data_IF_026878415505
#
_entry.id   IF_026878415505
#
_cell.length_a   1.000
_cell.length_b   1.000
_cell.length_c   1.000
_cell.angle_alpha   90.00
_cell.angle_beta   90.00
_cell.angle_gamma   90.00
#
_symmetry.space_group_name_H-M   'P 1'
#
loop_
_entity.id
_entity.type
_entity.pdbx_description
1 polymer ?
#
# COMPACT_ATOMS: atom_id res chain seq x y z
N UNK A 1 2.63 -16.91 5.87
CA UNK A 1 2.53 -15.31 6.05
C UNK A 1 3.70 -14.55 6.20
N UNK A 2 4.84 -15.22 7.37
CA UNK A 2 5.67 -14.61 7.85
C UNK A 2 7.08 -15.42 6.37
N UNK A 3 7.20 -16.11 6.16
CA UNK A 3 7.79 -16.10 4.98
C UNK A 3 8.40 -15.67 4.15
N UNK A 4 6.85 -14.57 3.27
CA UNK A 4 6.94 -14.01 2.26
C UNK A 4 7.21 -12.55 2.47
N UNK A 5 7.37 -12.00 3.66
CA UNK A 5 7.90 -10.82 4.19
C UNK A 5 9.06 -10.91 4.65
N UNK A 6 9.57 -12.05 4.86
CA UNK A 6 10.96 -12.35 5.06
C UNK A 6 11.94 -11.98 3.86
N UNK A 7 11.14 -12.78 3.21
CA UNK A 7 11.82 -12.82 1.63
C UNK A 7 12.01 -11.44 1.25
N UNK A 8 10.52 -10.38 0.78
CA UNK A 8 10.95 -9.30 0.51
C UNK A 8 11.80 -8.34 1.21
N UNK A 9 12.02 -8.47 2.55
CA UNK A 9 13.33 -7.67 3.28
C UNK A 9 14.91 -8.35 2.99
N UNK A 10 14.85 -9.42 2.84
CA UNK A 10 16.09 -10.28 2.69
C UNK A 10 16.61 -9.90 0.99
N UNK A 11 15.57 -9.50 -0.02
CA UNK A 11 16.13 -8.98 -1.30
C UNK A 11 16.54 -7.44 -1.37
N UNK A 12 15.68 -6.94 -0.48
CA UNK A 12 15.63 -5.46 -0.37
C UNK A 12 16.57 -4.61 0.52
N UNK A 13 17.37 -5.08 0.87
CA UNK A 13 18.66 -4.57 1.94
C UNK A 13 18.67 -3.18 1.83
N UNK A 14 18.36 -2.88 0.65
CA UNK A 14 18.40 -1.51 0.22
C UNK A 14 17.38 -0.97 -0.57
N UNK A 15 16.80 0.79 -1.40
CA UNK A 15 16.44 0.89 -2.50
C UNK A 15 17.42 2.44 -2.33
N UNK A 16 18.01 2.27 -3.38
CA UNK A 16 19.08 3.74 -3.88
C UNK A 16 17.76 4.91 -5.27
N UNK A 17 17.61 5.62 -5.11
CA UNK A 17 16.51 6.43 -5.98
C UNK A 17 17.37 7.35 -5.94
N UNK A 18 17.49 7.96 -7.39
CA UNK A 18 18.27 8.86 -7.99
C UNK A 18 19.41 9.45 -8.50
N UNK A 19 20.65 10.09 -9.10
CA UNK A 19 21.83 9.67 -9.25
C UNK A 19 22.38 9.38 -7.20
N UNK A 20 23.52 8.55 -7.66
CA UNK A 20 24.61 8.32 -7.12
C UNK A 20 25.07 9.45 -5.81
N UNK A 21 24.82 9.09 -4.88
CA UNK A 21 25.67 10.29 -3.76
C UNK A 21 25.53 11.89 -3.73
N UNK A 22 24.01 11.61 -4.27
CA UNK A 22 23.09 13.21 -4.76
C UNK A 22 22.42 13.12 -3.34
N UNK A 23 21.70 12.51 -3.15
CA UNK A 23 20.53 12.45 -1.95
C UNK A 23 21.30 12.62 -0.46
N UNK A 24 20.32 13.94 0.17
CA UNK A 24 20.94 14.16 1.14
C UNK A 24 20.06 13.25 1.90
N UNK A 25 21.00 12.74 3.10
CA UNK A 25 20.48 12.17 4.32
C UNK A 25 20.90 12.55 5.73
N UNK A 26 20.24 12.15 6.63
CA UNK A 26 20.32 11.96 8.23
C UNK A 26 20.69 10.76 9.02
N UNK A 27 21.80 10.04 9.44
CA UNK A 27 21.68 9.23 10.48
C UNK A 27 21.58 10.01 11.87
N UNK A 28 20.66 9.31 12.25
CA UNK A 28 20.64 9.63 14.00
C UNK A 28 21.08 8.38 14.87
N UNK A 29 22.27 8.59 15.81
CA UNK A 29 22.17 7.76 16.79
C UNK A 29 21.77 8.56 18.52
N UNK A 30 21.12 7.19 19.16
CA UNK A 30 21.07 7.66 20.18
C UNK A 30 21.60 7.02 21.06
N UNK A 31 21.82 7.80 21.99
CA UNK A 31 22.29 7.40 23.49
C UNK A 31 21.26 6.94 24.60
N UNK A 32 20.84 6.31 25.25
CA UNK A 32 19.69 6.55 26.19
C UNK A 32 20.57 5.88 27.47
N UNK A 33 21.22 6.94 28.32
CA UNK A 33 21.82 6.34 29.71
C UNK A 33 20.81 5.84 30.64
N UNK A 34 21.81 5.57 31.58
CA UNK A 34 21.18 5.21 33.12
C UNK A 34 20.24 6.59 34.05
N UNK A 35 19.21 6.16 34.32
CA UNK A 35 18.51 6.92 35.40
C UNK A 35 19.46 8.48 35.43
N UNK A 36 18.78 9.35 35.43
CA UNK A 36 18.84 11.00 35.60
C UNK A 36 20.17 11.72 34.48
N UNK A 37 20.71 11.27 33.83
CA UNK A 37 21.10 11.80 32.59
C UNK A 37 20.54 12.40 31.31
N UNK A 38 20.43 12.99 30.31
CA UNK A 38 19.54 13.92 29.15
C UNK A 38 20.43 12.89 28.00
N UNK A 39 19.03 12.34 27.55
CA UNK A 39 19.19 11.31 26.20
C UNK A 39 19.92 12.60 25.06
N UNK A 40 21.18 11.87 24.81
CA UNK A 40 22.02 12.53 23.83
C UNK A 40 21.74 11.82 22.15
N UNK A 41 21.52 12.77 21.47
CA UNK A 41 21.40 12.23 19.96
C UNK A 41 22.67 12.80 19.38
N UNK A 42 23.12 12.01 18.47
CA UNK A 42 24.17 11.95 17.59
C UNK A 42 23.48 12.36 16.01
N UNK A 43 23.81 13.27 15.56
CA UNK A 43 23.53 13.63 14.15
C UNK A 43 24.44 13.82 12.92
N UNK A 44 24.81 12.75 12.25
CA UNK A 44 25.46 12.89 11.24
C UNK A 44 24.98 13.07 9.41
N UNK A 45 25.30 14.35 9.16
CA UNK A 45 24.79 14.88 7.96
C UNK A 45 25.50 14.65 6.94
N UNK A 46 25.03 13.60 5.93
CA UNK A 46 25.76 14.15 4.44
C UNK A 46 24.86 14.48 3.61
N UNK A 47 25.50 15.48 3.14
CA UNK A 47 25.30 16.55 2.41
C UNK A 47 25.01 16.06 0.80
N UNK A 48 23.62 16.78 0.16
CA UNK A 48 23.23 16.14 -0.79
C UNK A 48 22.82 17.30 -1.72
N UNK A 49 23.19 17.93 -3.15
CA UNK A 49 22.35 18.28 -3.61
C UNK A 49 21.15 17.93 -4.72
N UNK A 50 20.52 16.49 -4.17
CA UNK A 50 19.72 15.71 -4.71
C UNK A 50 18.14 16.25 -4.74
N UNK A 51 17.39 16.47 -5.86
CA UNK A 51 15.95 16.84 -5.96
C UNK A 51 15.23 16.01 -5.16
N UNK A 52 14.39 15.86 -4.66
CA UNK A 52 13.42 15.00 -5.16
C UNK A 52 12.42 15.16 -6.54
N UNK A 53 12.50 13.90 -6.85
CA UNK A 53 11.86 14.10 -8.41
C UNK A 53 10.89 14.40 -8.67
N UNK A 54 10.73 15.00 -9.73
CA UNK A 54 9.56 16.29 -9.40
C UNK A 54 8.48 15.02 -10.62
N UNK A 55 7.67 14.85 -9.72
CA UNK A 55 6.18 13.95 -10.80
C UNK A 55 5.28 14.54 -11.72
N UNK A 56 5.92 16.01 -11.95
CA UNK A 56 5.13 16.77 -12.98
C UNK A 56 4.23 16.15 -14.17
N UNK A 57 5.12 15.29 -14.56
CA UNK A 57 5.05 15.03 -16.53
C UNK A 57 4.31 13.14 -15.62
N UNK A 58 4.23 12.63 -14.69
CA UNK A 58 4.28 11.48 -14.10
C UNK A 58 2.77 10.83 -14.94
N UNK A 59 2.26 10.24 -15.53
CA UNK A 59 1.54 9.69 -15.60
C UNK A 59 1.45 8.03 -15.09
N UNK A 60 -0.37 7.96 -14.03
CA UNK A 60 -0.14 6.53 -13.27
C UNK A 60 -1.13 5.70 -13.44
N UNK A 61 -2.10 6.35 -14.42
CA UNK A 61 -2.87 5.12 -15.11
C UNK A 61 -2.56 3.96 -15.88
N UNK A 62 -1.33 4.29 -16.78
CA UNK A 62 -1.11 2.97 -17.99
C UNK A 62 -0.67 1.99 -16.77
N UNK A 63 -0.68 0.89 -17.51
CA UNK A 63 -0.02 -0.07 -17.28
C UNK A 63 1.22 -0.30 -16.65
N UNK A 64 1.81 -0.56 -15.85
CA UNK A 64 3.13 -1.22 -15.25
C UNK A 64 3.56 -1.73 -16.22
N UNK A 65 4.83 -1.82 -17.07
CA UNK A 65 5.87 -2.35 -17.75
C UNK A 65 6.46 -3.47 -16.78
N UNK A 66 6.57 -5.09 -17.26
CA UNK A 66 7.40 -5.93 -16.51
C UNK A 66 8.60 -5.61 -16.25
N UNK A 67 9.09 -4.96 -15.83
CA UNK A 67 10.77 -4.62 -15.89
C UNK A 67 11.50 -5.35 -15.25
N UNK A 68 12.73 -6.03 -15.96
CA UNK A 68 13.87 -7.13 -15.02
C UNK A 68 14.70 -6.66 -14.33
N UNK A 69 14.27 -5.53 -13.30
CA UNK A 69 15.42 -4.63 -13.07
C UNK A 69 16.69 -5.29 -12.31
N UNK A 70 17.88 -5.27 -12.50
CA UNK A 70 19.65 -6.13 -11.95
C UNK A 70 19.48 -5.37 -10.60
N UNK A 71 19.51 -6.25 -9.64
CA UNK A 71 19.75 -6.06 -8.02
C UNK A 71 21.65 -5.23 -7.85
N UNK A 72 21.56 -4.58 -7.16
CA UNK A 72 22.61 -3.53 -7.40
C UNK A 72 22.72 -2.01 -6.96
N UNK A 73 23.48 -1.23 -6.14
CA UNK A 73 23.80 -0.34 -6.04
C UNK A 73 24.73 0.27 -7.17
N UNK A 74 24.45 0.85 -7.78
CA UNK A 74 25.33 1.30 -9.20
C UNK A 74 26.09 2.65 -8.37
N UNK A 75 27.39 1.68 -7.25
CA UNK A 75 28.34 2.56 -6.98
C UNK A 75 28.99 2.66 -7.81
N UNK A 76 30.26 3.88 -7.94
CA UNK A 76 31.73 3.97 -8.28
C UNK A 76 32.43 3.36 -7.83
N UNK A 77 32.64 1.73 -7.80
CA UNK A 77 33.13 1.04 -7.58
C UNK A 77 34.73 0.38 -8.20
N UNK A 78 35.43 0.55 -7.98
CA UNK A 78 37.18 -0.27 -8.41
C UNK A 78 36.38 -1.51 -9.14
N UNK A 79 37.00 -1.71 -10.87
CA UNK A 79 36.04 -2.49 -11.74
C UNK A 79 36.19 -3.82 -10.98
N UNK A 80 36.18 -4.02 -9.92
CA UNK A 80 36.12 -5.66 -9.51
C UNK A 80 35.31 -5.80 -8.15
N UNK A 81 34.73 -5.00 -7.32
CA UNK A 81 34.39 -4.94 -6.54
C UNK A 81 32.74 -4.90 -6.49
N UNK A 82 32.31 -5.96 -5.76
CA UNK A 82 30.34 -6.17 -6.18
C UNK A 82 29.46 -5.21 -5.62
N UNK A 83 28.88 -4.83 -6.44
CA UNK A 83 27.94 -3.54 -6.17
C UNK A 83 27.34 -3.84 -5.15
N UNK A 84 27.16 -2.97 -3.66
CA UNK A 84 26.01 -2.68 -2.69
C UNK A 84 24.85 -3.14 -3.11
N UNK A 85 24.27 -4.62 -2.35
CA UNK A 85 23.18 -5.01 -1.91
C UNK A 85 22.24 -3.87 -2.00
N UNK A 86 21.21 -4.27 -3.07
CA UNK A 86 19.80 -3.34 -3.06
C UNK A 86 19.28 -3.17 -4.57
N UNK A 87 18.75 -2.54 -5.01
CA UNK A 87 17.93 -1.73 -5.91
C UNK A 87 18.43 -0.20 -6.32
N UNK A 88 18.92 0.01 -7.37
CA UNK A 88 19.23 1.41 -7.87
C UNK A 88 17.67 1.74 -8.57
N UNK A 89 17.25 2.76 -8.34
CA UNK A 89 16.09 3.27 -9.47
C UNK A 89 16.52 4.73 -10.09
N UNK A 90 17.31 4.54 -11.69
CA UNK A 90 18.07 5.48 -11.60
C UNK A 90 17.09 6.68 -12.24
N UNK A 91 17.24 8.17 -12.23
CA UNK A 91 16.35 9.25 -12.57
C UNK A 91 15.56 8.63 -13.79
N UNK A 92 16.12 8.20 -14.86
CA UNK A 92 15.17 7.45 -16.17
C UNK A 92 14.26 6.77 -15.66
N UNK A 93 14.14 5.87 -14.48
CA UNK A 93 13.27 4.97 -13.95
C UNK A 93 12.43 5.65 -13.01
N UNK A 94 12.46 6.30 -12.58
CA UNK A 94 11.72 7.41 -11.43
C UNK A 94 10.26 7.43 -12.15
N UNK A 95 10.39 7.41 -13.01
CA UNK A 95 8.71 7.38 -13.62
C UNK A 95 7.73 6.13 -13.97
N UNK A 96 8.52 4.85 -14.22
CA UNK A 96 8.24 3.63 -13.66
C UNK A 96 8.07 3.42 -12.78
N UNK A 97 9.21 3.31 -11.31
CA UNK A 97 8.82 3.01 -10.40
C UNK A 97 7.68 3.93 -9.87
N UNK A 98 7.31 5.00 -9.79
CA UNK A 98 6.13 5.79 -9.09
C UNK A 98 5.13 5.37 -9.20
N UNK A 99 4.78 4.66 -10.53
CA UNK A 99 3.88 4.18 -11.51
C UNK A 99 3.67 2.62 -11.30
N UNK A 100 5.04 1.87 -10.61
CA UNK A 100 4.46 0.34 -9.46
C UNK A 100 4.25 1.01 -8.57
N UNK A 101 4.44 2.01 -7.72
CA UNK A 101 4.27 1.97 -6.22
C UNK A 101 2.66 1.98 -6.07
N UNK A 102 2.17 3.23 -7.53
CA UNK A 102 0.65 3.51 -7.57
C UNK A 102 -0.12 2.35 -8.03
N UNK A 103 0.57 1.86 -8.74
CA UNK A 103 -0.35 0.76 -9.04
C UNK A 103 -0.56 -0.06 -7.64
N UNK A 104 0.48 -0.56 -7.06
CA UNK A 104 0.44 -1.78 -6.36
C UNK A 104 -0.11 -1.19 -5.13
N UNK A 105 -0.01 0.15 -4.50
CA UNK A 105 -1.05 0.71 -3.66
C UNK A 105 -2.47 0.47 -4.21
N UNK A 106 -3.19 0.72 -5.44
CA UNK A 106 -4.14 0.23 -6.16
C UNK A 106 -4.60 -0.80 -5.85
N UNK A 107 -3.42 -2.02 -6.44
CA UNK A 107 -3.82 -3.59 -6.33
C UNK A 107 -4.09 -3.56 -4.99
N UNK A 108 -3.70 -3.34 -3.67
CA UNK A 108 -3.85 -3.43 -2.67
C UNK A 108 -5.29 -3.00 -1.60
N UNK A 109 -5.52 -2.09 -2.90
CA UNK A 109 -6.96 -1.60 -2.23
C UNK A 109 -8.16 -2.31 -2.47
N UNK A 110 -8.21 -2.65 -4.62
CA UNK A 110 -9.09 -3.42 -4.67
C UNK A 110 -8.95 -4.61 -4.46
N UNK A 111 -7.91 -5.62 -3.56
CA UNK A 111 -7.60 -7.00 -2.81
C UNK A 111 -8.49 -6.86 -1.46
N UNK A 112 -8.22 -5.14 -0.64
CA UNK A 112 -9.06 -5.21 0.14
C UNK A 112 -10.59 -5.37 0.33
N UNK A 113 -10.69 -4.68 -0.80
CA UNK A 113 -12.17 -4.95 -1.20
C UNK A 113 -13.00 -6.52 -1.99
N UNK A 114 -12.30 -7.21 -1.34
CA UNK A 114 -12.55 -8.50 -2.24
C UNK A 114 -11.42 -9.57 -3.32
N UNK A 115 -11.07 -8.71 -4.03
CA UNK A 115 -9.89 -9.22 -5.21
C UNK A 115 -10.70 -9.46 -6.17
N UNK A 116 -9.33 -10.33 -7.14
CA UNK A 116 -10.46 -11.00 -8.18
C UNK A 116 -9.82 -9.62 -9.21
N UNK A 117 -10.66 -10.10 -10.48
CA UNK A 117 -9.98 -9.19 -11.79
C UNK A 117 -9.74 -7.76 -11.52
N UNK A 118 -10.62 -7.18 -10.59
CA UNK A 118 -10.07 -5.83 -10.67
C UNK A 118 -9.12 -5.45 -10.02
N UNK A 119 -8.14 -6.49 -9.02
CA UNK A 119 -7.20 -6.13 -8.58
C UNK A 119 -6.03 -6.75 -9.56
N UNK A 120 -5.82 -7.84 -10.65
CA UNK A 120 -5.65 -8.09 -11.27
C UNK A 120 -5.01 -7.48 -12.51
N UNK A 121 -5.59 -6.16 -12.33
CA UNK A 121 -5.27 -5.35 -13.86
C UNK A 121 -4.05 -4.17 -13.17
N UNK A 122 -3.94 -4.07 -11.97
CA UNK A 122 -2.64 -3.41 -11.29
C UNK A 122 -1.38 -3.94 -11.23
N UNK A 123 -1.50 -5.61 -11.54
CA UNK A 123 -0.75 -6.32 -11.50
C UNK A 123 0.50 -6.72 -12.44
N UNK A 124 1.36 -7.17 -12.31
CA UNK A 124 2.45 -7.46 -13.56
C UNK A 124 2.23 -9.02 -13.59
N UNK A 125 2.98 -9.92 -14.83
CA UNK A 125 2.88 -11.55 -14.04
C UNK A 125 3.69 -11.97 -13.10
N UNK A 126 5.07 -11.01 -13.17
CA UNK A 126 5.73 -11.42 -11.60
C UNK A 126 5.46 -11.01 -10.55
N UNK A 127 4.14 -10.24 -10.49
CA UNK A 127 3.28 -9.76 -9.25
C UNK A 127 2.35 -10.44 -9.00
N UNK A 128 2.16 -11.91 -10.16
CA UNK A 128 0.65 -12.88 -9.60
C UNK A 128 -0.24 -12.63 -10.07
N UNK A 129 -0.22 -11.56 -11.09
CA UNK A 129 -1.63 -11.54 -11.90
C UNK A 129 -2.68 -12.54 -11.55
N UNK A 130 -1.96 -13.94 -12.68
CA UNK A 130 -2.82 -14.91 -12.85
C UNK A 130 -3.50 -15.70 -11.84
N UNK A 131 -3.12 -14.71 -10.33
CA UNK A 131 -3.67 -15.95 -9.03
C UNK A 131 -5.11 -14.83 -9.33
N UNK A 132 -5.35 -13.51 -9.49
CA UNK A 132 -6.24 -12.44 -9.44
C UNK A 132 -7.04 -12.78 -10.85
N UNK A 133 -6.53 -13.36 -11.93
CA UNK A 133 -7.29 -13.67 -13.00
C UNK A 133 -8.16 -14.58 -13.20
N UNK A 134 -7.51 -15.57 -12.47
CA UNK A 134 -8.61 -17.18 -12.24
C UNK A 134 -9.27 -17.44 -10.98
N UNK A 135 -8.90 -16.58 -9.62
CA UNK A 135 -9.87 -16.63 -8.73
C UNK A 135 -10.76 -15.29 -8.63
N UNK A 136 -12.12 -16.19 -9.39
CA UNK A 136 -13.63 -15.64 -9.13
C UNK A 136 -14.06 -17.49 -8.80
N UNK A 137 -14.12 -17.86 -7.36
CA UNK A 137 -15.01 -18.66 -6.89
C UNK A 137 -15.36 -17.96 -5.85
N UNK A 138 -16.81 -18.04 -5.63
CA UNK A 138 -17.12 -18.05 -4.76
C UNK A 138 -16.65 -19.64 -3.53
N UNK A 139 -16.25 -19.16 -2.42
CA UNK A 139 -15.86 -20.39 -1.83
C UNK A 139 -15.64 -19.82 -0.45
N UNK A 140 -16.46 -20.13 0.63
CA UNK A 140 -16.64 -19.40 1.78
C UNK A 140 -16.96 -18.29 2.29
N UNK A 141 -18.44 -18.41 2.26
CA UNK A 141 -18.94 -16.95 2.86
C UNK A 141 -18.59 -15.41 2.19
N UNK A 142 -17.81 -15.60 1.81
CA UNK A 142 -17.06 -14.25 0.74
C UNK A 142 -18.26 -13.46 -0.39
N UNK A 143 -18.87 -12.85 -0.03
CA UNK A 143 -19.38 -12.13 -1.01
C UNK A 143 -18.79 -10.60 -1.93
N UNK A 144 -18.72 -11.33 -2.77
CA UNK A 144 -18.28 -10.05 -3.78
C UNK A 144 -19.15 -8.77 -4.13
N UNK A 145 -18.77 -7.58 -4.50
CA UNK A 145 -19.40 -6.52 -4.45
C UNK A 145 -20.80 -6.29 -3.22
N UNK A 146 -20.38 -6.26 -2.52
CA UNK A 146 -21.21 -5.76 -1.82
C UNK A 146 -21.29 -4.74 -0.92
N UNK A 147 -22.49 -3.92 -1.17
CA UNK A 147 -23.01 -2.56 -0.68
C UNK A 147 -23.40 -2.53 0.59
N UNK A 148 -22.30 -1.50 1.38
CA UNK A 148 -23.26 -1.03 2.81
C UNK A 148 -23.26 0.44 2.60
N UNK A 149 -23.84 0.82 3.62
CA UNK A 149 -23.76 2.12 4.18
C UNK A 149 -23.27 2.34 5.59
N UNK A 150 -22.52 3.09 5.44
CA UNK A 150 -21.66 3.38 6.99
C UNK A 150 -21.59 4.93 7.33
N UNK A 151 -21.85 5.75 8.32
CA UNK A 151 -21.59 6.50 8.29
C UNK A 151 -22.45 7.50 7.45
N UNK A 152 -23.71 7.41 6.87
CA UNK A 152 -24.71 8.01 5.66
C UNK A 152 -23.71 7.36 4.62
N UNK A 153 -22.21 7.02 4.64
CA UNK A 153 -21.69 6.71 2.84
C UNK A 153 -21.82 5.77 2.51
N UNK A 154 -22.04 5.40 1.22
CA UNK A 154 -21.95 4.12 0.37
C UNK A 154 -19.99 3.51 0.21
N UNK A 155 -19.95 2.44 0.72
CA UNK A 155 -18.87 1.39 0.58
C UNK A 155 -19.37 0.09 -0.83
N UNK A 156 -18.10 -0.19 -1.19
CA UNK A 156 -18.49 -1.47 -2.15
C UNK A 156 -17.09 -2.30 -1.60
N UNK A 157 -17.43 -3.03 -1.30
CA UNK A 157 -16.34 -4.23 -0.78
C UNK A 157 -16.75 -6.00 -0.82
N UNK A 158 -16.11 -6.37 0.26
CA UNK A 158 -16.44 -7.75 0.53
C UNK A 158 -16.97 -8.06 2.14
N UNK A 159 -18.18 -9.22 2.50
CA UNK A 159 -18.37 -9.45 3.74
C UNK A 159 -17.65 -10.81 3.90
N UNK A 160 -16.64 -10.70 5.14
CA UNK A 160 -16.09 -12.03 5.88
C UNK A 160 -16.64 -12.56 6.98
N UNK A 161 -17.09 -13.51 7.35
CA UNK A 161 -17.40 -14.39 8.63
C UNK A 161 -16.72 -14.93 8.79
N UNK A 162 -16.12 -15.16 10.39
CA UNK A 162 -15.11 -15.79 10.95
C UNK A 162 -16.10 -16.22 12.16
N UNK A 163 -15.05 -16.51 12.85
CA UNK A 163 -15.45 -17.14 14.32
C UNK A 163 -14.49 -16.87 15.59
N UNK A 164 -14.48 -15.60 16.47
CA UNK A 164 -13.78 -15.46 17.77
C UNK A 164 -14.36 -16.09 18.22
N UNK A 165 -13.50 -16.83 19.39
CA UNK A 165 -13.85 -17.18 20.48
C UNK A 165 -15.32 -17.74 20.53
N UNK A 166 -15.22 -18.84 19.74
CA UNK A 166 -16.28 -19.27 19.23
C UNK A 166 -17.66 -18.65 18.79
N UNK A 167 -18.10 -17.30 18.94
CA UNK A 167 -18.59 -16.28 18.27
C UNK A 167 -18.49 -16.08 17.03
N UNK A 168 -19.74 -15.82 15.98
CA UNK A 168 -19.20 -15.70 14.88
C UNK A 168 -19.54 -14.00 14.55
N UNK A 169 -18.59 -13.71 13.94
CA UNK A 169 -18.34 -12.28 13.74
C UNK A 169 -18.48 -12.12 11.86
N UNK A 170 -19.34 -11.01 11.59
CA UNK A 170 -19.17 -10.70 10.46
C UNK A 170 -18.24 -9.21 10.35
N UNK A 171 -16.97 -9.46 9.28
CA UNK A 171 -16.09 -8.15 9.12
C UNK A 171 -16.68 -7.86 7.77
N UNK A 172 -16.82 -6.52 7.42
CA UNK A 172 -17.08 -6.18 6.08
C UNK A 172 -15.60 -5.25 5.73
N UNK A 173 -15.18 -5.56 4.60
CA UNK A 173 -14.10 -4.60 4.19
C UNK A 173 -13.97 -3.64 3.15
N UNK A 174 -13.93 -2.60 2.83
CA UNK A 174 -14.96 -2.19 1.66
C UNK A 174 -13.86 -0.68 1.31
N UNK A 175 -14.34 0.05 0.21
CA UNK A 175 -13.82 1.42 -0.22
C UNK A 175 -15.14 2.18 -0.34
N UNK A 176 -14.90 3.67 -0.55
CA UNK A 176 -16.18 4.43 -0.76
C UNK A 176 -16.13 4.24 -2.21
N UNK A 177 -17.93 4.34 -2.45
CA UNK A 177 -18.13 3.79 -3.94
C UNK A 177 -17.60 4.25 -5.00
N UNK A 178 -17.65 6.20 -4.82
CA UNK A 178 -17.22 6.87 -5.66
C UNK A 178 -15.21 7.05 -5.80
N UNK A 179 -15.14 6.44 -5.06
CA UNK A 179 -13.32 5.83 -5.13
C UNK A 179 -12.68 4.37 -5.05
N UNK A 180 -13.73 3.38 -5.30
CA UNK A 180 -14.02 2.05 -5.92
C UNK A 180 -14.65 2.45 -7.44
N UNK A 181 -15.20 3.01 -7.80
CA UNK A 181 -15.18 3.46 -9.52
C UNK A 181 -14.44 3.94 -9.95
N UNK A 182 -13.65 4.69 -9.85
CA UNK A 182 -11.98 5.04 -9.98
C UNK A 182 -10.84 3.90 -10.09
N UNK A 183 -11.04 3.31 -8.99
CA UNK A 183 -10.08 2.03 -9.54
C UNK A 183 -10.32 0.90 -9.70
N UNK A 184 -11.78 0.41 -9.77
CA UNK A 184 -12.56 -0.35 -11.18
C UNK A 184 -11.91 0.42 -12.74
N UNK A 185 -11.99 1.30 -12.85
CA UNK A 185 -12.02 1.89 -13.95
C UNK A 185 -10.68 1.83 -14.88
N UNK A 186 -9.59 1.94 -13.71
CA UNK A 186 -8.24 1.80 -14.27
C UNK A 186 -7.42 3.86 -13.98
N UNK A 187 -8.69 4.22 -12.89
CA UNK A 187 -7.91 5.78 -13.14
C UNK A 187 -7.59 5.41 -11.55
N UNK A 188 -6.20 5.58 -11.55
CA UNK A 188 -5.39 5.42 -10.25
C UNK A 188 -5.29 7.09 -9.98
N UNK A 189 -4.76 8.03 -11.28
CA UNK A 189 -4.70 9.00 -10.62
C UNK A 189 -5.88 10.43 -10.21
N UNK A 190 -7.03 10.16 -10.80
CA UNK A 190 -8.15 10.50 -10.00
C UNK A 190 -8.53 9.68 -8.55
N UNK A 191 -8.53 8.48 -8.33
CA UNK A 191 -8.95 7.90 -7.27
C UNK A 191 -7.50 8.55 -5.81
N UNK A 192 -6.09 8.59 -6.82
CA UNK A 192 -4.88 9.41 -5.54
C UNK A 192 -5.48 11.03 -5.28
N UNK A 193 -6.28 11.96 -6.62
CA UNK A 193 -6.43 13.23 -6.22
C UNK A 193 -7.86 13.22 -4.94
N UNK A 194 -8.67 12.54 -4.98
CA UNK A 194 -9.96 12.68 -4.70
C UNK A 194 -9.92 11.87 -3.17
N UNK A 195 -9.43 10.55 -2.82
CA UNK A 195 -9.26 10.36 -2.00
C UNK A 195 -8.35 11.21 -1.15
N UNK A 196 -7.16 11.82 -1.19
CA UNK A 196 -6.48 13.18 -0.87
C UNK A 196 -7.00 14.18 -0.76
N UNK A 197 -8.54 14.65 -1.10
CA UNK A 197 -9.21 15.86 -1.03
C UNK A 197 -10.07 15.63 0.06
N UNK A 198 -10.38 14.22 0.20
CA UNK A 198 -11.42 13.76 0.79
C UNK A 198 -10.86 13.18 2.49
N UNK A 199 -9.72 13.28 2.89
CA UNK A 199 -8.62 12.68 3.90
C UNK A 199 -9.31 13.57 5.24
N UNK A 200 -10.18 14.66 5.11
CA UNK A 200 -10.11 15.31 6.52
C UNK A 200 -11.25 15.40 6.23
N UNK A 201 -12.11 14.67 5.65
CA UNK A 201 -13.97 14.77 5.46
C UNK A 201 -14.54 13.38 6.39
N UNK A 202 -14.11 12.70 6.61
CA UNK A 202 -14.41 11.11 7.36
C UNK A 202 -14.74 10.88 8.22
N UNK A 203 -15.99 10.55 8.70
CA UNK A 203 -16.26 10.62 10.12
C UNK A 203 -15.51 10.03 11.01
N UNK A 204 -14.86 10.30 12.92
CA UNK A 204 -14.24 9.68 13.25
C UNK A 204 -14.64 8.88 14.16
N UNK A 205 -16.27 8.64 14.33
CA UNK A 205 -16.82 8.09 15.29
C UNK A 205 -16.82 6.62 15.22
N UNK A 206 -15.50 5.90 16.28
CA UNK A 206 -15.50 4.29 15.68
C UNK A 206 -16.73 3.32 15.81
N UNK A 207 -18.26 4.11 15.80
CA UNK A 207 -19.10 3.53 16.25
C UNK A 207 -20.37 3.99 14.68
N UNK A 208 -20.92 2.71 14.04
CA UNK A 208 -21.85 3.04 13.29
C UNK A 208 -22.91 2.49 13.48
N UNK A 209 -24.35 3.44 14.09
CA UNK A 209 -25.98 2.96 14.71
C UNK A 209 -26.58 2.07 13.83
N UNK A 210 -26.19 2.12 12.04
CA UNK A 210 -27.07 1.23 11.29
C UNK A 210 -26.31 0.02 11.62
N UNK A 211 -24.92 -0.18 11.17
CA UNK A 211 -24.28 -1.51 11.31
C UNK A 211 -24.09 -2.14 12.43
N UNK A 212 -24.70 -1.19 13.64
CA UNK A 212 -24.55 -1.71 15.33
C UNK A 212 -23.18 -2.55 15.24
N UNK A 213 -21.72 -1.78 15.16
CA UNK A 213 -20.71 -2.44 14.90
C UNK A 213 -19.67 -1.16 15.34
N UNK A 214 -18.56 -1.59 15.77
CA UNK A 214 -17.79 -0.84 15.39
C UNK A 214 -17.22 -0.74 13.96
N UNK A 215 -16.70 0.61 13.40
CA UNK A 215 -15.98 0.43 12.45
C UNK A 215 -14.98 1.64 12.01
N UNK A 216 -14.07 1.29 11.18
CA UNK A 216 -12.46 2.16 11.22
C UNK A 216 -12.63 2.69 9.71
N UNK A 217 -12.73 4.07 9.30
CA UNK A 217 -12.56 4.63 8.56
C UNK A 217 -11.05 5.30 8.09
N UNK A 218 -10.32 4.98 7.02
CA UNK A 218 -8.99 5.34 7.18
C UNK A 218 -9.31 6.75 5.93
N UNK A 219 -8.36 7.56 5.40
CA UNK A 219 -8.08 8.68 4.82
C UNK A 219 -8.30 8.32 3.14
N UNK A 220 -7.59 7.37 3.01
CA UNK A 220 -7.57 6.23 1.69
C UNK A 220 -8.86 6.40 1.08
N UNK A 221 -9.88 6.61 2.33
CA UNK A 221 -11.27 6.26 2.07
C UNK A 221 -11.85 4.41 2.54
N UNK A 222 -11.06 3.75 2.64
CA UNK A 222 -11.00 2.43 3.09
C UNK A 222 -11.99 2.37 4.52
N UNK A 223 -13.01 1.67 4.33
CA UNK A 223 -13.97 1.42 5.73
C UNK A 223 -13.47 -0.21 6.08
N UNK A 224 -13.19 -0.73 7.60
CA UNK A 224 -13.42 -2.14 8.19
C UNK A 224 -14.64 -1.66 8.87
N UNK A 225 -15.52 -2.90 9.24
CA UNK A 225 -16.37 -2.78 9.94
C UNK A 225 -16.80 -4.32 10.56
N UNK A 226 -16.75 -4.29 12.39
CA UNK A 226 -17.19 -5.48 12.31
C UNK A 226 -18.43 -5.58 13.32
N UNK A 227 -19.04 -6.76 13.50
CA UNK A 227 -20.77 -6.78 13.62
C UNK A 227 -20.62 -8.63 14.25
N UNK A 228 -21.16 -8.50 15.24
CA UNK A 228 -21.83 -10.06 15.98
C UNK A 228 -22.93 -10.46 15.55
N UNK A 229 -22.51 -11.60 14.46
CA UNK A 229 -24.13 -12.21 14.07
C UNK A 229 -24.48 -13.10 15.11
N UNK A 230 -26.04 -12.26 15.47
CA UNK A 230 -26.84 -13.41 16.57
C UNK A 230 -27.39 -14.23 15.74
N UNK A 231 -27.23 -15.41 16.27
CA UNK A 231 -27.72 -16.64 16.19
C UNK A 231 -29.39 -16.73 16.07
N UNK A 232 -30.31 -16.75 14.93
CA UNK A 232 -31.57 -16.07 14.58
C UNK A 232 -32.52 -17.80 15.24
#
# INVERSE_FOLDING_TARGET
>A
MHKQLATASADVEGIHIGPYNETPAFVFGTTLPKKSESITLYLLQAPGDGTLWDAKDLRLDPPVEDRSIRPGIDAPTEPNEEPPVGYHVRPEECGWFGRVLAQADAAGLMAFTGGGKPTAQYLTKRQGKGHFETFTHAGTGIVQDVTHTIHGKKFVGTDHVFRLNGVRVEAFSGLAEDLFDHLRDGRVEQYRHEAHALRDSWDTDPWDAKWRGPVSLHPDGTVMALRRLRLG
#
